data_IF_975508792579
#
_entry.id   IF_975508792579
#
_cell.length_a   1.000
_cell.length_b   1.000
_cell.length_c   1.000
_cell.angle_alpha   90.00
_cell.angle_beta   90.00
_cell.angle_gamma   90.00
#
_symmetry.space_group_name_H-M   'P 1'
#
loop_
_entity.id
_entity.type
_entity.pdbx_description
1 polymer ?
#
# COMPACT_ATOMS: atom_id res chain seq x y z
N UNK A 1 -21.71 9.73 -6.29
CA UNK A 1 -21.68 9.30 -4.44
C UNK A 1 -22.93 8.41 -4.25
N UNK A 2 -22.11 7.43 -3.59
CA UNK A 2 -23.26 6.38 -2.99
C UNK A 2 -22.77 6.29 -1.25
N UNK A 3 -24.02 6.67 -0.85
CA UNK A 3 -24.27 6.85 0.35
C UNK A 3 -24.63 5.94 1.44
N UNK A 4 -23.48 4.41 1.90
CA UNK A 4 -24.14 3.77 2.94
C UNK A 4 -24.01 4.09 4.30
N UNK A 5 -25.58 5.08 4.34
CA UNK A 5 -25.63 5.78 5.47
C UNK A 5 -25.61 4.70 6.76
N UNK A 6 -25.37 3.26 7.09
CA UNK A 6 -25.90 2.77 8.13
C UNK A 6 -24.22 2.75 8.86
N UNK A 7 -23.54 2.90 7.93
CA UNK A 7 -21.59 2.95 7.98
C UNK A 7 -21.40 4.19 8.44
N UNK A 8 -21.11 4.71 8.28
CA UNK A 8 -20.73 6.47 7.96
C UNK A 8 -19.05 6.03 6.46
N UNK A 9 -19.33 5.23 5.70
CA UNK A 9 -18.83 5.18 4.94
C UNK A 9 -18.91 5.69 3.50
N UNK A 10 -17.86 6.41 3.13
CA UNK A 10 -18.60 7.23 2.07
C UNK A 10 -17.12 7.04 0.92
N UNK A 11 -17.72 6.70 -0.56
CA UNK A 11 -17.04 6.10 -1.61
C UNK A 11 -17.45 7.39 -3.00
N UNK A 12 -16.74 7.72 -3.35
CA UNK A 12 -16.29 8.34 -4.71
C UNK A 12 -15.25 8.02 -5.66
N UNK A 13 -15.81 7.55 -7.06
CA UNK A 13 -15.23 7.05 -8.03
C UNK A 13 -14.70 7.90 -8.87
N UNK A 14 -13.78 8.49 -10.13
CA UNK A 14 -13.33 8.75 -11.39
C UNK A 14 -12.97 7.54 -11.82
N UNK A 15 -13.30 7.97 -12.99
CA UNK A 15 -12.54 7.28 -14.71
C UNK A 15 -11.43 8.04 -15.27
N UNK A 16 -10.41 8.31 -15.47
CA UNK A 16 -9.70 9.51 -16.28
C UNK A 16 -8.09 9.04 -16.68
N UNK A 17 -7.99 9.41 -17.50
CA UNK A 17 -6.78 8.69 -17.87
C UNK A 17 -6.63 7.75 -18.26
N UNK A 18 -7.23 6.82 -18.30
CA UNK A 18 -7.40 5.16 -18.74
C UNK A 18 -6.76 4.49 -16.92
N UNK A 19 -7.20 5.57 -15.87
CA UNK A 19 -7.01 5.22 -14.79
C UNK A 19 -8.25 4.90 -14.02
N UNK A 20 -8.69 4.20 -12.99
CA UNK A 20 -9.89 4.04 -12.60
C UNK A 20 -9.66 4.17 -10.70
N UNK A 21 -10.13 5.35 -10.21
CA UNK A 21 -9.71 5.67 -9.10
C UNK A 21 -10.87 5.73 -8.09
N UNK A 22 -10.74 5.15 -6.77
CA UNK A 22 -11.80 4.80 -6.14
C UNK A 22 -11.20 5.48 -4.98
N UNK A 23 -12.19 6.54 -3.88
CA UNK A 23 -12.05 6.93 -2.24
C UNK A 23 -12.81 6.31 -1.72
N UNK A 24 -12.37 6.05 -0.83
CA UNK A 24 -13.26 5.97 0.62
C UNK A 24 -12.82 6.60 1.64
N UNK A 25 -14.09 6.85 2.57
CA UNK A 25 -13.39 7.92 4.13
C UNK A 25 -14.37 7.02 4.77
N UNK A 26 -13.97 7.10 6.28
CA UNK A 26 -14.92 6.85 7.25
C UNK A 26 -14.20 7.22 8.63
N UNK A 27 -14.90 8.09 9.54
CA UNK A 27 -14.46 8.68 10.90
C UNK A 27 -14.61 7.70 11.96
N UNK A 28 -13.69 7.77 12.39
CA UNK A 28 -13.25 6.59 13.74
C UNK A 28 -13.17 7.70 14.54
N UNK A 29 -14.20 6.82 15.76
CA UNK A 29 -14.02 7.54 17.36
C UNK A 29 -13.41 6.55 17.92
N UNK A 30 -12.64 6.84 18.81
CA UNK A 30 -11.86 6.03 20.12
C UNK A 30 -10.71 5.82 19.79
N UNK A 31 -10.20 5.55 18.54
CA UNK A 31 -8.90 5.07 18.03
C UNK A 31 -7.53 6.20 17.80
N UNK A 32 -6.38 5.38 17.80
CA UNK A 32 -5.08 6.44 18.12
C UNK A 32 -4.78 6.38 16.39
N UNK A 33 -5.08 7.89 16.04
CA UNK A 33 -4.58 7.58 14.42
C UNK A 33 -3.00 7.65 14.29
N UNK A 34 -1.96 7.87 15.43
CA UNK A 34 -0.38 7.71 15.38
C UNK A 34 -0.58 6.16 15.18
N UNK A 35 -1.25 4.93 16.03
CA UNK A 35 -1.13 3.94 16.02
C UNK A 35 -1.41 3.28 14.25
N UNK A 36 -2.97 3.76 13.68
CA UNK A 36 -2.98 3.20 12.46
C UNK A 36 -2.05 3.89 11.23
N UNK A 37 -1.43 4.80 11.63
CA UNK A 37 -0.59 5.73 10.78
C UNK A 37 0.90 4.19 10.91
N UNK A 38 1.51 4.20 11.61
CA UNK A 38 2.22 2.86 12.45
C UNK A 38 1.74 1.74 11.14
N UNK A 39 1.00 1.45 11.66
CA UNK A 39 -0.18 0.49 11.17
C UNK A 39 -0.35 0.30 9.59
N UNK A 40 0.22 1.62 8.36
CA UNK A 40 0.13 1.25 7.51
C UNK A 40 1.39 1.26 7.25
N UNK A 41 2.54 2.06 7.65
CA UNK A 41 3.62 1.98 6.77
C UNK A 41 4.84 -0.01 7.64
N UNK A 42 4.21 -0.12 9.11
CA UNK A 42 4.86 -1.28 8.89
C UNK A 42 4.19 -2.47 8.42
N UNK A 43 4.47 -2.68 7.25
CA UNK A 43 3.72 -3.47 5.86
C UNK A 43 3.78 -4.59 6.21
N UNK A 44 4.85 -5.37 6.91
CA UNK A 44 4.80 -6.55 7.78
C UNK A 44 3.45 -6.84 8.52
N UNK A 45 3.22 -5.88 9.78
CA UNK A 45 1.56 -6.02 10.01
C UNK A 45 0.45 -6.31 9.34
N UNK A 46 0.43 -6.41 7.87
CA UNK A 46 -0.53 -6.99 6.92
C UNK A 46 -0.77 -8.06 7.15
N UNK A 47 -0.41 -9.15 7.54
CA UNK A 47 -0.97 -10.43 7.50
C UNK A 47 -1.56 -10.87 8.64
N UNK A 48 -2.03 -9.58 9.62
CA UNK A 48 -2.58 -9.46 10.61
C UNK A 48 -4.14 -9.43 10.42
N UNK A 49 -4.13 -9.16 9.00
CA UNK A 49 -5.65 -8.60 8.63
C UNK A 49 -5.92 -8.91 7.14
N UNK A 50 -4.51 -9.53 6.57
CA UNK A 50 -4.98 -9.77 5.06
C UNK A 50 -4.54 -11.41 5.23
N UNK A 51 -5.03 -12.33 5.33
CA UNK A 51 -5.37 -13.52 5.53
C UNK A 51 -4.54 -13.89 3.77
N UNK A 52 -4.88 -13.33 2.54
CA UNK A 52 -3.97 -13.45 1.44
C UNK A 52 -2.31 -13.35 1.27
N UNK A 53 -1.95 -12.63 2.63
CA UNK A 53 -0.42 -12.46 2.24
C UNK A 53 0.24 -13.68 3.13
N UNK A 54 0.88 -14.73 2.47
CA UNK A 54 1.80 -15.73 3.06
C UNK A 54 3.06 -15.52 3.60
N UNK A 55 4.06 -14.44 3.28
CA UNK A 55 4.93 -13.57 4.03
C UNK A 55 5.24 -12.33 3.25
N UNK A 56 5.48 -11.26 4.24
CA UNK A 56 6.26 -10.16 3.91
C UNK A 56 8.05 -10.34 4.52
N UNK A 57 8.99 -9.20 3.70
CA UNK A 57 9.95 -9.34 3.86
C UNK A 57 10.75 -7.67 3.39
N UNK A 58 11.21 -7.33 4.53
CA UNK A 58 11.78 -5.82 4.33
C UNK A 58 12.75 -5.86 3.45
N UNK A 59 13.44 -5.44 2.67
CA UNK A 59 14.52 -5.55 1.67
C UNK A 59 15.20 -4.84 2.18
N UNK A 60 16.86 -4.98 2.20
CA UNK A 60 17.67 -3.99 2.74
C UNK A 60 17.62 -2.94 2.34
N UNK A 61 17.99 -1.71 3.53
CA UNK A 61 18.49 -0.41 3.22
C UNK A 61 19.32 0.17 2.20
N UNK A 62 18.80 1.06 1.15
CA UNK A 62 19.83 1.18 0.18
C UNK A 62 20.32 2.54 0.08
N UNK A 63 19.18 3.74 0.53
CA UNK A 63 19.09 4.93 0.02
C UNK A 63 18.66 5.90 0.87
N UNK A 64 17.35 6.05 1.08
CA UNK A 64 16.58 6.88 1.06
C UNK A 64 15.87 6.31 2.59
N UNK A 65 16.03 7.50 3.59
CA UNK A 65 15.33 6.94 5.02
C UNK A 65 13.61 7.24 5.24
N UNK A 66 13.21 7.78 4.19
CA UNK A 66 11.19 8.22 4.05
C UNK A 66 10.74 6.72 3.97
N UNK A 67 11.30 5.84 3.08
CA UNK A 67 10.70 4.75 2.13
C UNK A 67 10.69 3.36 2.34
N UNK A 68 9.95 2.43 2.81
CA UNK A 68 10.35 1.03 3.17
C UNK A 68 10.40 0.55 1.14
N UNK A 69 10.84 -0.67 1.40
CA UNK A 69 10.39 -1.71 0.29
C UNK A 69 10.91 -2.84 0.84
N UNK A 70 9.71 -3.68 0.46
CA UNK A 70 8.96 -4.80 0.95
C UNK A 70 8.94 -5.59 -0.19
N UNK A 71 9.25 -6.76 0.04
CA UNK A 71 9.00 -8.22 -0.94
C UNK A 71 7.48 -8.91 -0.03
N UNK A 72 6.15 -8.89 -0.74
CA UNK A 72 5.08 -9.41 -0.50
C UNK A 72 4.81 -10.61 -1.54
N UNK A 73 4.91 -12.01 -1.06
CA UNK A 73 4.41 -12.97 -1.02
C UNK A 73 2.88 -13.11 -0.97
N UNK A 74 2.03 -13.44 -2.17
CA UNK A 74 0.33 -13.16 -1.63
C UNK A 74 -0.13 -14.45 -2.22
N UNK A 75 -1.27 -14.80 -1.97
CA UNK A 75 -1.90 -15.93 -2.96
C UNK A 75 -3.60 -15.02 -3.39
N UNK A 76 -3.99 -14.42 -4.26
CA UNK A 76 -4.80 -13.63 -4.94
C UNK A 76 -5.60 -14.55 -5.13
N UNK A 77 -6.89 -13.98 -5.44
CA UNK A 77 -7.99 -14.78 -5.75
C UNK A 77 -8.10 -15.44 -6.97
N UNK A 78 -8.63 -16.99 -6.90
CA UNK A 78 -8.55 -17.87 -8.06
C UNK A 78 -7.05 -18.55 -7.80
N UNK A 79 -6.05 -18.65 -6.85
CA UNK A 79 -5.03 -19.40 -6.95
C UNK A 79 -3.34 -18.95 -7.29
N UNK A 80 -3.48 -17.97 -7.71
CA UNK A 80 -2.98 -16.91 -8.26
C UNK A 80 -1.70 -16.80 -7.68
N UNK A 81 -0.34 -16.86 -7.94
CA UNK A 81 0.56 -16.63 -6.87
C UNK A 81 1.20 -15.18 -6.99
N UNK A 82 1.75 -14.70 -6.27
CA UNK A 82 2.39 -13.13 -6.44
C UNK A 82 3.42 -12.89 -5.86
N UNK A 83 4.38 -12.79 -5.95
CA UNK A 83 5.51 -11.91 -5.58
C UNK A 83 5.65 -10.61 -5.92
N UNK A 84 5.64 -10.03 -4.57
CA UNK A 84 5.17 -8.10 -5.39
C UNK A 84 6.39 -7.36 -5.12
N UNK A 85 6.82 -6.61 -5.25
CA UNK A 85 7.66 -5.55 -4.71
C UNK A 85 6.36 -4.36 -4.35
N UNK A 86 6.81 -4.04 -3.32
CA UNK A 86 5.91 -3.16 -2.42
C UNK A 86 7.11 -1.74 -2.10
N UNK A 87 6.53 -0.79 -2.36
CA UNK A 87 6.98 0.66 -2.08
C UNK A 87 6.34 1.31 -1.05
N UNK A 88 6.31 1.92 0.38
CA UNK A 88 5.63 2.23 1.10
C UNK A 88 6.33 3.55 1.46
N UNK A 89 5.93 4.60 1.24
CA UNK A 89 6.30 6.70 1.09
C UNK A 89 5.25 6.63 2.33
N UNK A 90 5.77 7.89 3.32
CA UNK A 90 4.86 8.66 4.58
C UNK A 90 5.42 10.03 4.05
N UNK A 91 4.54 10.46 4.35
CA UNK A 91 5.06 11.98 4.57
C UNK A 91 4.16 13.15 5.76
N UNK A 92 4.83 13.32 6.66
CA UNK A 92 3.99 14.16 7.71
C UNK A 92 3.90 16.03 7.08
N UNK A 93 2.32 15.75 6.90
CA UNK A 93 1.61 16.83 6.15
C UNK A 93 0.65 17.88 6.94
N UNK A 94 0.94 17.22 8.38
CA UNK A 94 -0.13 18.02 9.51
C UNK A 94 0.13 20.32 9.12
N UNK A 95 0.84 20.22 8.75
CA UNK A 95 1.17 21.78 9.14
C UNK A 95 0.81 22.34 7.43
N UNK A 96 0.69 20.98 6.31
CA UNK A 96 -0.07 21.53 5.36
C UNK A 96 -1.43 22.07 5.01
N UNK A 97 -1.97 22.49 3.70
CA UNK A 97 -3.57 22.81 3.18
C UNK A 97 -4.47 20.86 3.94
N UNK A 98 -3.48 20.21 3.73
CA UNK A 98 -4.12 18.62 3.86
C UNK A 98 -4.36 18.58 5.05
N UNK A 99 -3.17 18.69 6.07
CA UNK A 99 -3.57 18.62 7.64
C UNK A 99 -3.74 17.33 8.11
N UNK A 100 -2.97 16.40 7.21
CA UNK A 100 -2.99 14.23 7.57
C UNK A 100 -1.27 14.03 7.62
N UNK A 101 -1.47 13.22 8.13
CA UNK A 101 -0.35 12.09 7.45
C UNK A 101 -0.88 11.34 6.85
N UNK A 102 0.06 11.37 5.48
CA UNK A 102 0.33 10.72 4.70
C UNK A 102 0.70 9.28 4.48
N UNK A 103 0.34 8.47 3.59
CA UNK A 103 0.81 7.27 3.46
C UNK A 103 0.75 6.91 1.76
N UNK A 104 1.70 6.08 1.47
CA UNK A 104 1.03 5.25 0.22
C UNK A 104 1.73 4.33 0.08
N UNK A 105 1.40 3.32 -0.20
CA UNK A 105 1.94 1.56 -0.58
C UNK A 105 1.67 1.49 -2.00
N UNK A 106 2.82 1.40 -2.88
CA UNK A 106 2.21 0.75 -4.56
C UNK A 106 3.66 -0.06 -4.73
N UNK A 107 2.99 -0.54 -6.17
CA UNK A 107 4.25 -1.51 -6.88
C UNK A 107 4.83 -0.46 -8.00
N UNK A 108 6.50 -0.75 -7.92
CA UNK A 108 7.19 0.13 -8.79
C UNK A 108 6.58 -0.65 -10.17
N UNK A 109 7.34 0.54 -11.07
CA UNK A 109 7.52 0.13 -12.78
C UNK A 109 7.81 -1.13 -12.94
N UNK A 110 7.22 -2.06 -13.71
CA UNK A 110 7.54 -3.56 -13.97
C UNK A 110 9.11 -3.42 -14.75
N UNK A 111 9.49 -5.02 -14.68
CA UNK A 111 10.93 -4.69 -15.47
C UNK A 111 12.08 -4.23 -14.71
N UNK A 112 12.16 -3.42 -13.40
CA UNK A 112 13.06 -3.25 -12.83
C UNK A 112 13.87 -4.28 -12.34
N UNK A 113 15.34 -4.51 -12.47
CA UNK A 113 16.39 -4.91 -11.58
C UNK A 113 16.79 -4.29 -10.01
N UNK A 114 16.37 -2.93 -9.80
CA UNK A 114 17.01 -2.22 -8.84
C UNK A 114 16.09 -1.31 -8.84
N UNK A 115 15.71 -1.08 -7.40
CA UNK A 115 14.97 0.24 -7.09
C UNK A 115 15.46 0.76 -6.31
N UNK A 116 16.34 1.97 -6.57
CA UNK A 116 16.73 3.24 -5.78
C UNK A 116 18.55 2.85 -5.15
N UNK A 117 18.88 1.86 -5.79
CA UNK A 117 20.72 1.19 -5.12
C UNK A 117 19.74 -0.36 -4.26
N UNK A 118 18.81 -0.53 -4.38
CA UNK A 118 17.96 -1.79 -4.17
C UNK A 118 18.19 -2.91 -5.04
N UNK A 119 19.24 -3.59 -5.07
CA UNK A 119 18.62 -5.05 -5.91
C UNK A 119 17.31 -6.19 -5.49
N UNK A 120 16.48 -5.80 -7.04
CA UNK A 120 15.56 -6.58 -6.95
C UNK A 120 15.59 -7.95 -6.82
N UNK A 121 14.92 -8.76 -5.98
CA UNK A 121 15.54 -10.46 -5.92
C UNK A 121 14.07 -10.52 -7.61
N UNK A 122 14.49 -11.92 -8.11
CA UNK A 122 13.48 -12.40 -8.76
C UNK A 122 12.29 -13.03 -8.48
N UNK A 123 10.85 -12.54 -9.07
CA UNK A 123 9.80 -13.27 -9.07
C UNK A 123 10.61 -14.99 -8.44
N UNK A 124 9.45 -15.55 -7.49
CA UNK A 124 9.52 -16.90 -6.96
C UNK A 124 8.95 -17.62 -7.93
N UNK A 125 9.48 -19.17 -8.32
CA UNK A 125 8.83 -19.83 -9.78
C UNK A 125 7.90 -19.86 -9.31
N UNK A 126 6.71 -19.56 -10.43
CA UNK A 126 5.55 -19.77 -10.63
C UNK A 126 4.35 -18.81 -9.97
N UNK A 127 5.05 -17.84 -9.46
CA UNK A 127 4.66 -16.77 -9.28
C UNK A 127 4.45 -15.16 -9.70
N UNK A 128 3.92 -14.13 -9.73
CA UNK A 128 4.19 -13.28 -10.91
C UNK A 128 4.05 -11.70 -10.42
N UNK A 129 4.57 -10.88 -10.69
CA UNK A 129 4.26 -9.44 -10.22
C UNK A 129 3.18 -8.48 -10.98
N UNK A 130 2.50 -8.06 -10.15
CA UNK A 130 1.10 -7.16 -10.41
C UNK A 130 2.07 -5.79 -11.01
N UNK A 131 1.71 -5.64 -12.10
CA UNK A 131 1.78 -4.29 -12.44
C UNK A 131 0.75 -3.11 -12.29
N UNK A 132 1.00 -2.02 -11.92
CA UNK A 132 -0.25 -1.07 -11.77
C UNK A 132 -1.53 -1.08 -10.78
N UNK A 133 -0.93 -1.17 -9.06
CA UNK A 133 -1.37 -0.94 -7.78
C UNK A 133 -0.78 -0.19 -6.79
N UNK A 134 -1.66 0.57 -6.57
CA UNK A 134 -1.22 1.74 -5.34
C UNK A 134 -2.50 2.07 -4.83
N UNK A 135 -2.29 2.43 -3.40
CA UNK A 135 -2.86 2.59 -2.42
C UNK A 135 -2.52 3.87 -1.63
N UNK A 136 -3.77 4.91 -1.38
CA UNK A 136 -3.19 6.23 -0.80
C UNK A 136 -4.11 6.55 0.50
N UNK A 137 -3.36 6.50 1.54
CA UNK A 137 -4.41 7.28 2.79
C UNK A 137 -3.56 8.43 3.67
N UNK A 138 -5.22 8.84 3.68
CA UNK A 138 -4.12 10.17 4.72
C UNK A 138 -5.27 10.21 6.08
N UNK A 139 -4.68 10.15 7.09
CA UNK A 139 -5.20 9.99 8.30
C UNK A 139 -5.13 11.43 8.94
#
# INVERSE_FOLDING_TARGET
>A
EEHDAEQGLHFSFRLADSSFQVMCSKVFEGFDALQAFVGLCEFDLCRQYNPQVQSVELLPEGCVTSDGVWRVLQEAHGGRREDNIVQVSCVDALDEPLGALWVSAYVPAEGLADLRGIPLPRPTDGAVRIGYWRCVYAI
#
